data_IF_889746004377
#
_entry.id   IF_889746004377
#
_cell.length_a   1.000
_cell.length_b   1.000
_cell.length_c   1.000
_cell.angle_alpha   90.00
_cell.angle_beta   90.00
_cell.angle_gamma   90.00
#
_symmetry.space_group_name_H-M   'P 1'
#
loop_
_entity.id
_entity.type
_entity.pdbx_description
1 polymer ?
#
# COMPACT_ATOMS: atom_id res chain seq x y z
N UNK A 1 -65.29 13.85 -0.28
CA UNK A 1 -64.97 13.11 0.30
C UNK A 1 -63.22 12.75 -0.41
N UNK A 2 -62.54 13.73 0.00
CA UNK A 2 -61.50 14.10 -0.83
C UNK A 2 -60.11 12.70 -0.01
N UNK A 3 -59.80 12.01 -0.85
CA UNK A 3 -58.72 11.28 -0.21
C UNK A 3 -57.49 11.40 -0.20
N UNK A 4 -57.02 11.76 0.83
CA UNK A 4 -55.28 12.20 1.00
C UNK A 4 -54.81 10.49 0.85
N UNK A 5 -53.78 11.21 -0.06
CA UNK A 5 -52.62 9.62 -0.14
C UNK A 5 -51.67 9.70 0.80
N UNK A 6 -51.19 9.12 1.87
CA UNK A 6 -50.30 9.19 2.26
C UNK A 6 -48.97 9.22 1.71
N UNK A 7 -47.92 10.08 2.06
CA UNK A 7 -46.74 10.44 2.01
C UNK A 7 -45.99 9.02 1.90
N UNK A 8 -45.31 9.07 1.04
CA UNK A 8 -44.37 8.15 0.04
C UNK A 8 -42.31 8.60 0.86
N UNK A 9 -41.88 7.33 1.86
CA UNK A 9 -40.55 7.57 2.24
C UNK A 9 -39.20 7.15 1.17
N UNK A 10 -38.80 8.11 0.71
CA UNK A 10 -37.67 8.78 -0.13
C UNK A 10 -36.91 7.13 0.33
N UNK A 11 -36.71 6.55 -0.51
CA UNK A 11 -35.75 5.19 -0.56
C UNK A 11 -34.18 5.47 -1.71
N UNK A 12 -33.50 6.73 -1.86
CA UNK A 12 -32.58 6.17 -2.72
C UNK A 12 -31.27 6.28 -2.12
N UNK A 13 -30.78 6.05 -0.90
CA UNK A 13 -29.65 6.39 -0.33
C UNK A 13 -28.72 5.45 -0.26
N UNK A 14 -29.45 4.23 0.51
CA UNK A 14 -28.88 2.99 0.25
C UNK A 14 -28.93 2.01 -0.39
N UNK A 15 -29.22 2.00 -1.76
CA UNK A 15 -29.16 1.49 -3.01
C UNK A 15 -27.98 2.09 -3.88
N UNK A 16 -27.55 2.90 -3.71
CA UNK A 16 -26.35 3.48 -4.07
C UNK A 16 -24.92 3.52 -3.61
N UNK A 17 -25.34 3.25 -1.98
CA UNK A 17 -24.06 2.74 -1.50
C UNK A 17 -23.79 1.38 -1.18
N UNK A 18 -24.29 0.69 -1.47
CA UNK A 18 -24.48 -0.87 -2.05
C UNK A 18 -23.93 -1.29 -2.49
N UNK A 19 -24.05 -0.50 -3.59
CA UNK A 19 -23.79 -1.02 -5.31
C UNK A 19 -22.21 -0.99 -5.29
N UNK A 20 -22.24 0.73 -4.85
CA UNK A 20 -20.52 1.50 -4.52
C UNK A 20 -19.54 0.64 -4.11
N UNK A 21 -20.04 0.07 -3.12
CA UNK A 21 -19.33 -1.11 -2.04
C UNK A 21 -18.90 -2.30 -2.83
N UNK A 22 -20.15 -2.96 -3.43
CA UNK A 22 -19.69 -4.19 -4.19
C UNK A 22 -19.15 -3.59 -5.67
N UNK A 23 -18.81 -2.82 -5.53
CA UNK A 23 -17.72 -2.81 -7.34
C UNK A 23 -16.67 -2.35 -6.50
N UNK A 24 -16.44 -1.80 -5.55
CA UNK A 24 -15.45 -1.39 -4.76
C UNK A 24 -14.52 -2.84 -4.40
N UNK A 25 -15.38 -3.91 -3.66
CA UNK A 25 -14.62 -5.23 -3.19
C UNK A 25 -14.60 -5.93 -4.50
N UNK A 26 -15.62 -5.93 -5.90
CA UNK A 26 -15.32 -6.52 -6.88
C UNK A 26 -14.00 -6.56 -7.37
N UNK A 27 -13.64 -4.79 -7.89
CA UNK A 27 -12.21 -4.17 -8.05
C UNK A 27 -11.02 -5.01 -7.49
N UNK A 28 -11.19 -4.61 -5.96
CA UNK A 28 -10.28 -5.50 -4.90
C UNK A 28 -9.99 -6.56 -5.40
N UNK A 29 -11.00 -7.74 -5.24
CA UNK A 29 -10.88 -8.88 -5.46
C UNK A 29 -10.12 -9.34 -6.82
N UNK A 30 -10.91 -8.69 -8.25
CA UNK A 30 -9.70 -8.87 -9.09
C UNK A 30 -8.45 -8.40 -9.17
N UNK A 31 -7.81 -7.41 -8.19
CA UNK A 31 -6.52 -7.44 -8.24
C UNK A 31 -6.12 -8.00 -7.79
N UNK A 32 -6.73 -8.45 -6.35
CA UNK A 32 -5.59 -9.47 -5.28
C UNK A 32 -5.70 -10.93 -6.36
N UNK A 33 -6.60 -11.47 -6.94
CA UNK A 33 -6.39 -12.51 -7.08
C UNK A 33 -5.32 -12.43 -8.16
N UNK A 34 -5.17 -11.08 -9.47
CA UNK A 34 -4.31 -11.08 -10.57
C UNK A 34 -3.33 -11.04 -9.71
N UNK A 35 -2.66 -10.25 -8.97
CA UNK A 35 -1.61 -10.14 -8.84
C UNK A 35 -1.05 -11.67 -7.67
N UNK A 36 -1.93 -12.02 -6.90
CA UNK A 36 -1.78 -13.54 -6.48
C UNK A 36 -1.00 -14.64 -7.86
N UNK A 37 -1.76 -14.18 -8.83
CA UNK A 37 -1.82 -14.95 -9.74
C UNK A 37 -0.12 -14.87 -10.05
N UNK A 38 0.07 -13.31 -10.48
CA UNK A 38 2.01 -13.18 -10.73
C UNK A 38 2.97 -13.52 -10.00
N UNK A 39 2.30 -13.41 -8.89
CA UNK A 39 3.14 -13.54 -7.71
C UNK A 39 3.34 -15.38 -7.60
N UNK A 40 2.31 -16.17 -7.53
CA UNK A 40 2.28 -17.60 -7.50
C UNK A 40 3.31 -17.70 -9.08
N UNK A 41 2.93 -17.45 -10.26
CA UNK A 41 3.54 -17.76 -11.06
C UNK A 41 5.32 -17.85 -11.11
N UNK A 42 5.70 -16.20 -10.61
CA UNK A 42 7.02 -16.14 -10.76
C UNK A 42 7.85 -17.28 -9.33
N UNK A 43 7.31 -17.35 -8.79
CA UNK A 43 7.46 -18.03 -7.24
C UNK A 43 7.96 -19.54 -7.77
N UNK A 44 7.20 -20.32 -9.27
CA UNK A 44 7.10 -21.79 -9.16
C UNK A 44 7.67 -21.66 -10.64
N UNK A 45 8.50 -20.09 -11.46
CA UNK A 45 9.13 -20.39 -12.18
C UNK A 45 10.89 -20.63 -11.06
N UNK A 46 10.74 -19.84 -10.30
CA UNK A 46 12.17 -19.44 -9.65
C UNK A 46 12.21 -20.80 -8.77
N UNK A 47 11.30 -21.48 -8.22
CA UNK A 47 11.35 -22.97 -7.72
C UNK A 47 11.93 -24.05 -8.88
N UNK A 48 11.07 -24.29 -9.96
CA UNK A 48 11.83 -24.55 -11.21
C UNK A 48 12.88 -24.73 -11.53
N UNK A 49 13.22 -24.09 -11.65
CA UNK A 49 14.99 -23.43 -11.92
C UNK A 49 15.82 -23.70 -10.96
N UNK A 50 15.38 -23.97 -9.32
CA UNK A 50 16.18 -24.29 -8.57
C UNK A 50 16.42 -26.06 -8.96
N UNK A 51 15.69 -26.29 -9.06
CA UNK A 51 15.45 -27.79 -9.25
C UNK A 51 16.74 -28.00 -10.63
N UNK A 52 17.45 -27.56 -11.81
CA UNK A 52 18.35 -27.51 -12.53
C UNK A 52 19.83 -27.29 -12.27
N UNK A 53 20.48 -28.15 -12.65
CA UNK A 53 21.71 -27.52 -12.51
C UNK A 53 22.64 -26.27 -12.62
N UNK A 54 21.75 -25.69 -13.80
CA UNK A 54 22.29 -24.31 -14.17
C UNK A 54 21.30 -23.44 -13.11
N UNK A 55 20.54 -23.35 -12.30
CA UNK A 55 20.00 -22.75 -11.32
C UNK A 55 20.92 -22.27 -9.94
N UNK A 56 21.56 -23.53 -9.48
CA UNK A 56 22.21 -24.21 -8.42
C UNK A 56 23.63 -22.91 -8.50
N UNK A 57 24.27 -22.65 -10.12
CA UNK A 57 25.08 -21.73 -10.18
C UNK A 57 24.90 -20.63 -10.71
N UNK A 58 23.27 -20.08 -10.81
CA UNK A 58 22.95 -18.73 -11.21
C UNK A 58 21.88 -18.43 -10.43
N UNK A 59 22.68 -18.08 -8.61
CA UNK A 59 21.31 -18.00 -8.08
C UNK A 59 21.07 -16.47 -7.86
N UNK A 60 21.68 -15.47 -9.02
CA UNK A 60 21.30 -14.10 -9.21
C UNK A 60 19.40 -14.33 -10.09
N UNK A 61 19.59 -15.39 -10.62
CA UNK A 61 17.99 -15.10 -11.63
C UNK A 61 16.95 -15.65 -10.17
N UNK A 62 17.05 -16.50 -8.89
CA UNK A 62 16.52 -16.40 -7.87
C UNK A 62 16.43 -15.05 -6.81
N UNK A 63 17.16 -14.58 -6.90
CA UNK A 63 17.43 -13.82 -6.11
C UNK A 63 16.36 -12.07 -6.95
N UNK A 64 16.63 -12.32 -8.05
CA UNK A 64 15.86 -11.45 -8.98
C UNK A 64 14.34 -11.81 -9.23
N UNK A 65 13.93 -12.72 -9.33
CA UNK A 65 12.58 -13.64 -8.83
C UNK A 65 12.20 -13.09 -7.70
N UNK A 66 12.96 -12.92 -6.61
CA UNK A 66 12.46 -13.03 -5.02
C UNK A 66 12.53 -11.14 -5.05
N UNK A 67 13.02 -10.77 -5.42
CA UNK A 67 12.86 -9.00 -5.78
C UNK A 67 11.84 -8.66 -6.53
N UNK A 68 11.23 -9.54 -7.86
CA UNK A 68 10.03 -9.60 -7.95
C UNK A 68 8.65 -9.67 -7.15
N UNK A 69 8.76 -11.07 -6.59
CA UNK A 69 7.94 -11.02 -5.72
C UNK A 69 7.53 -10.10 -4.98
N UNK A 70 8.37 -9.67 -4.05
CA UNK A 70 8.35 -8.23 -3.33
C UNK A 70 7.55 -7.12 -3.84
N UNK A 71 8.08 -7.03 -4.81
CA UNK A 71 8.03 -5.86 -5.17
C UNK A 71 6.41 -5.73 -5.81
N UNK A 72 5.98 -6.94 -6.13
CA UNK A 72 4.24 -7.41 -6.98
C UNK A 72 3.44 -7.10 -5.57
N UNK A 73 4.23 -8.29 -4.68
CA UNK A 73 3.04 -7.69 -3.37
C UNK A 73 3.04 -6.40 -2.83
N UNK A 74 4.34 -5.49 -2.68
CA UNK A 74 4.08 -4.11 -1.87
C UNK A 74 3.02 -3.29 -3.04
N UNK A 75 3.39 -3.43 -4.60
CA UNK A 75 2.49 -2.98 -5.41
C UNK A 75 0.65 -3.26 -5.26
N UNK A 76 0.71 -4.53 -4.92
CA UNK A 76 -0.94 -5.21 -4.76
C UNK A 76 -1.16 -4.42 -3.29
N UNK A 77 -0.06 -4.52 -2.68
CA UNK A 77 -0.95 -3.97 -0.95
C UNK A 77 -1.11 -2.31 -1.15
N UNK A 78 -0.46 -1.86 -1.94
CA UNK A 78 -0.63 -0.20 -2.07
C UNK A 78 -2.01 -0.03 -2.86
N UNK A 79 -2.80 -0.88 -3.94
CA UNK A 79 -3.50 -0.51 -4.78
C UNK A 79 -4.69 -0.90 -3.92
N UNK A 80 -4.76 -2.09 -3.06
CA UNK A 80 -5.79 -2.65 -1.98
C UNK A 80 -5.72 -1.60 -0.89
N UNK A 81 -5.13 -1.29 -0.78
CA UNK A 81 -4.50 -0.26 0.78
C UNK A 81 -5.17 1.25 -0.07
N UNK A 82 -4.96 1.63 -1.50
CA UNK A 82 -5.90 3.05 -2.21
C UNK A 82 -7.71 2.86 -1.78
N UNK A 83 -7.87 1.52 -2.75
CA UNK A 83 -9.34 1.25 -2.49
C UNK A 83 -9.88 1.02 -0.82
N UNK A 84 -9.16 0.51 -0.67
CA UNK A 84 -9.91 0.47 0.87
C UNK A 84 -9.59 1.66 1.87
N UNK A 85 -8.63 2.96 1.37
CA UNK A 85 -8.78 3.94 1.83
C UNK A 85 -10.03 5.25 1.51
N UNK A 86 -10.21 4.72 0.24
CA UNK A 86 -11.68 5.44 -1.02
C UNK A 86 -12.91 5.06 -0.15
N UNK A 87 -13.09 4.17 0.51
CA UNK A 87 -14.06 3.35 1.45
C UNK A 87 -14.09 3.61 2.84
N UNK A 88 -12.68 4.68 3.17
CA UNK A 88 -13.11 4.58 4.74
C UNK A 88 -12.70 3.09 5.51
N UNK A 89 -12.01 2.25 4.98
CA UNK A 89 -11.64 0.90 5.88
C UNK A 89 -10.30 0.48 5.31
N UNK A 90 -9.54 1.63 5.06
CA UNK A 90 -8.05 1.21 4.75
C UNK A 90 -7.08 0.88 5.86
N UNK A 91 -6.96 -0.29 5.90
CA UNK A 91 -5.68 -0.86 6.68
C UNK A 91 -4.38 0.24 7.02
N UNK A 92 -4.33 0.32 8.89
CA UNK A 92 -2.72 0.96 9.00
C UNK A 92 -1.96 0.31 9.49
N UNK A 93 -0.92 -0.03 9.21
CA UNK A 93 0.18 -0.98 9.94
C UNK A 93 0.47 0.16 10.83
N UNK A 94 0.43 -0.24 12.08
CA UNK A 94 0.82 0.44 13.02
C UNK A 94 2.37 0.63 13.61
N UNK A 95 3.11 -0.57 12.82
CA UNK A 95 4.63 -1.19 12.81
C UNK A 95 5.22 0.08 11.96
N UNK A 96 4.52 -0.01 10.99
CA UNK A 96 4.82 1.25 9.99
C UNK A 96 4.39 2.76 10.39
N UNK A 97 3.50 2.99 10.83
CA UNK A 97 3.13 4.25 11.32
C UNK A 97 4.32 4.18 12.34
N UNK A 98 4.83 3.57 13.21
CA UNK A 98 6.15 3.77 14.38
C UNK A 98 7.10 3.96 13.25
N UNK A 99 7.57 3.49 12.33
CA UNK A 99 8.69 3.00 11.92
C UNK A 99 8.94 4.53 10.98
N UNK A 100 7.95 5.39 10.44
CA UNK A 100 7.57 6.68 9.63
C UNK A 100 7.61 7.60 10.61
N UNK A 101 7.16 7.51 11.78
CA UNK A 101 7.08 8.64 12.89
C UNK A 101 9.21 8.70 13.56
N UNK A 102 9.47 7.92 13.76
CA UNK A 102 10.97 7.57 14.01
C UNK A 102 11.79 8.09 12.50
N UNK A 103 11.38 7.95 11.26
CA UNK A 103 12.44 7.88 10.53
C UNK A 103 12.00 9.88 10.30
N UNK A 104 11.14 10.14 10.43
CA UNK A 104 10.48 11.87 10.53
C UNK A 104 11.32 12.18 11.63
N UNK A 105 11.41 11.93 12.40
CA UNK A 105 12.13 12.80 14.04
C UNK A 105 13.47 12.54 13.58
N UNK A 106 13.87 11.17 13.10
CA UNK A 106 15.31 11.56 12.99
C UNK A 106 15.41 12.89 11.61
N UNK A 107 15.29 12.99 10.45
CA UNK A 107 15.18 13.84 9.75
C UNK A 107 14.83 15.55 10.47
N UNK A 108 13.97 15.53 11.42
CA UNK A 108 14.25 16.65 11.54
C UNK A 108 15.22 17.10 12.82
N UNK A 109 15.64 16.18 13.45
CA UNK A 109 16.78 16.41 14.42
C UNK A 109 17.48 16.57 13.38
N UNK A 110 18.41 15.95 12.39
CA UNK A 110 19.52 16.20 11.22
C UNK A 110 19.25 17.64 10.40
N UNK A 111 18.39 17.99 10.42
CA UNK A 111 17.95 19.21 10.15
C UNK A 111 18.12 20.31 11.24
N UNK A 112 17.64 20.08 11.92
CA UNK A 112 18.04 20.99 13.24
C UNK A 112 19.72 20.78 13.57
N UNK A 113 20.28 20.07 13.63
CA UNK A 113 21.81 19.66 13.68
C UNK A 113 22.63 20.77 12.59
N UNK A 114 21.91 20.15 11.08
CA UNK A 114 22.63 21.42 10.29
C UNK A 114 22.18 22.47 10.49
N UNK A 115 21.25 23.04 10.87
CA UNK A 115 21.15 24.82 11.10
C UNK A 115 21.46 25.26 12.50
N UNK A 116 21.64 24.65 13.27
CA UNK A 116 23.00 24.72 14.45
C UNK A 116 24.22 25.27 13.86
N UNK A 117 24.77 24.88 12.92
CA UNK A 117 26.48 24.32 12.39
C UNK A 117 26.10 25.61 11.82
N UNK A 118 25.54 26.26 10.97
CA UNK A 118 25.79 27.19 9.97
C UNK A 118 25.49 28.35 11.32
N UNK A 119 25.28 29.07 11.96
CA UNK A 119 25.41 29.94 12.96
C UNK A 119 26.61 29.75 13.84
N UNK A 120 27.74 29.87 13.03
CA UNK A 120 28.98 29.98 13.82
C UNK A 120 29.38 31.46 14.49
N UNK A 121 29.48 31.47 15.63
CA UNK A 121 29.22 32.98 16.30
C UNK A 121 30.27 33.81 15.97
N UNK A 122 30.27 34.85 15.24
CA UNK A 122 31.52 35.63 14.82
C UNK A 122 31.91 36.27 15.98
N UNK A 123 32.92 36.33 16.50
CA UNK A 123 34.06 36.57 17.23
C UNK A 123 34.29 37.86 17.20
N UNK A 124 34.02 38.60 18.47
CA UNK A 124 34.11 39.92 18.16
C UNK A 124 35.45 40.61 18.49
N UNK A 125 36.12 40.72 17.30
CA UNK A 125 37.41 41.75 16.93
C UNK A 125 37.59 43.01 18.20
N UNK A 126 38.25 42.30 19.06
CA UNK A 126 38.71 43.84 20.05
C UNK A 126 39.14 45.09 19.66
#
# INVERSE_FOLDING_TARGET
>A
MTSTQPNQPTPTTGSHSTRQLSNALTQVDHLVQQGCAEISSIAQLALAWLETPKGHRHMDVVARALQSIRDSAETLADYAGTEAQAMGCGFEDPAEMRRAKAAEAAAKAMAHLLDCRTHEPVRPQG
#
